data_IF_762291749455
#
_entry.id   IF_762291749455
#
_cell.length_a   1.000
_cell.length_b   1.000
_cell.length_c   1.000
_cell.angle_alpha   90.00
_cell.angle_beta   90.00
_cell.angle_gamma   90.00
#
_symmetry.space_group_name_H-M   'P 1'
#
loop_
_entity.id
_entity.type
_entity.pdbx_description
1 polymer ?
#
# COMPACT_ATOMS: atom_id res chain seq x y z
N UNK A 1 20.56 12.00 3.25
CA UNK A 1 19.76 10.49 2.35
C UNK A 1 18.38 11.03 1.29
N UNK A 2 18.66 10.65 0.14
CA UNK A 2 17.29 11.27 -1.02
C UNK A 2 15.86 10.62 -0.39
N UNK A 3 15.08 11.28 -0.47
CA UNK A 3 13.52 11.40 -0.21
C UNK A 3 12.74 9.95 -0.20
N UNK A 4 13.32 9.21 -1.29
CA UNK A 4 12.77 7.92 -1.82
C UNK A 4 13.25 6.87 -0.71
N UNK A 5 14.42 6.51 -0.10
CA UNK A 5 15.16 6.23 0.60
C UNK A 5 14.39 6.64 2.43
N UNK A 6 14.28 7.45 2.54
CA UNK A 6 13.54 7.90 4.09
C UNK A 6 12.15 6.91 3.86
N UNK A 7 11.76 7.16 2.81
CA UNK A 7 10.09 6.15 2.78
C UNK A 7 10.42 4.52 2.35
N UNK A 8 11.26 3.93 2.12
CA UNK A 8 11.05 2.88 1.83
C UNK A 8 11.58 2.54 3.57
N UNK A 9 12.67 2.91 4.01
CA UNK A 9 13.06 2.73 5.86
C UNK A 9 12.18 2.96 6.69
N UNK A 10 11.38 3.74 6.32
CA UNK A 10 10.24 3.85 7.14
C UNK A 10 9.20 3.12 6.59
N UNK A 11 8.85 2.81 5.38
CA UNK A 11 7.66 1.56 5.19
C UNK A 11 7.98 0.51 6.26
N UNK A 12 9.67 0.13 5.63
CA UNK A 12 9.35 -1.41 6.42
C UNK A 12 10.27 -1.28 7.63
N UNK A 13 10.61 -0.30 8.45
CA UNK A 13 10.45 0.11 9.79
C UNK A 13 9.80 -0.30 10.33
N UNK A 14 8.33 0.68 10.00
CA UNK A 14 6.53 0.67 10.73
C UNK A 14 6.32 -0.78 10.17
N UNK A 15 6.27 -1.64 9.13
CA UNK A 15 5.96 -3.06 9.58
C UNK A 15 6.80 -3.96 10.09
N UNK A 16 7.91 -3.90 10.12
CA UNK A 16 8.59 -4.75 10.84
C UNK A 16 8.12 -4.39 12.49
N UNK A 17 8.29 -2.84 13.10
CA UNK A 17 7.54 -2.90 13.90
C UNK A 17 6.60 -3.34 14.58
N UNK A 18 4.68 -3.16 13.78
CA UNK A 18 3.94 -4.15 13.85
C UNK A 18 4.32 -5.76 14.28
N UNK A 19 5.51 -6.23 13.71
CA UNK A 19 5.56 -7.72 14.33
C UNK A 19 5.97 -8.19 15.12
N UNK A 20 7.39 -6.72 15.70
CA UNK A 20 7.93 -7.59 17.08
C UNK A 20 7.23 -6.73 18.51
N UNK A 21 5.95 -5.61 17.74
CA UNK A 21 5.49 -5.07 19.18
C UNK A 21 5.00 -6.16 19.90
N UNK A 22 5.23 -6.43 21.18
CA UNK A 22 4.69 -7.23 22.69
C UNK A 22 3.21 -7.15 22.58
N UNK A 23 2.58 -8.54 22.33
CA UNK A 23 1.13 -8.45 22.81
C UNK A 23 0.72 -7.83 24.10
N UNK A 24 -0.08 -7.57 24.54
CA UNK A 24 -0.38 -7.07 26.04
C UNK A 24 -1.34 -8.08 26.28
N UNK A 25 -1.23 -8.92 27.36
CA UNK A 25 -2.55 -9.89 27.90
C UNK A 25 -3.55 -9.34 28.86
N UNK A 26 -3.43 -7.87 29.05
CA UNK A 26 -4.53 -7.27 29.64
C UNK A 26 -5.35 -6.77 28.62
N UNK A 27 -5.18 -6.56 27.03
CA UNK A 27 -6.14 -6.35 26.24
C UNK A 27 -7.14 -7.29 25.36
N UNK A 28 -8.18 -7.33 25.50
CA UNK A 28 -9.06 -7.88 25.56
C UNK A 28 -9.75 -7.81 24.21
N UNK A 29 -9.69 -8.53 23.38
CA UNK A 29 -10.14 -8.27 22.08
C UNK A 29 -11.55 -9.57 21.69
N UNK A 30 -12.78 -8.75 20.69
CA UNK A 30 -13.72 -9.18 20.29
C UNK A 30 -13.27 -10.38 19.56
N UNK A 31 -13.65 -11.78 19.54
CA UNK A 31 -13.33 -13.00 18.89
C UNK A 31 -13.42 -13.00 17.60
N UNK A 32 -13.95 -11.87 17.13
CA UNK A 32 -13.84 -11.71 15.41
C UNK A 32 -12.77 -11.19 14.85
N UNK A 33 -11.71 -10.68 15.69
CA UNK A 33 -10.76 -9.89 15.29
C UNK A 33 -9.48 -11.17 14.58
N UNK A 34 -9.26 -12.10 15.05
CA UNK A 34 -8.32 -13.41 14.88
C UNK A 34 -8.74 -13.88 13.53
N UNK A 35 -10.35 -14.21 12.93
CA UNK A 35 -10.63 -14.36 11.91
C UNK A 35 -10.36 -13.53 10.86
N UNK A 36 -11.00 -12.32 11.01
CA UNK A 36 -10.66 -11.00 10.27
C UNK A 36 -9.21 -10.73 9.88
N UNK A 37 -8.13 -10.86 10.67
CA UNK A 37 -6.98 -11.04 10.72
C UNK A 37 -6.17 -11.76 9.35
N UNK A 38 -6.98 -13.11 9.62
CA UNK A 38 -6.63 -13.93 8.89
C UNK A 38 -7.04 -13.88 7.21
N UNK A 39 -8.38 -13.30 7.24
CA UNK A 39 -9.03 -13.17 6.18
C UNK A 39 -8.39 -12.11 5.17
N UNK A 40 -7.81 -10.85 6.47
CA UNK A 40 -7.53 -9.14 5.82
C UNK A 40 -6.09 -10.07 4.92
N UNK A 41 -4.98 -11.16 5.77
CA UNK A 41 -3.66 -11.84 5.44
C UNK A 41 -3.98 -12.26 3.82
N UNK A 42 -4.48 -12.98 3.90
CA UNK A 42 -5.17 -13.74 2.42
C UNK A 42 -5.41 -13.02 1.39
N UNK A 43 -6.20 -11.74 1.53
CA UNK A 43 -6.58 -10.69 0.83
C UNK A 43 -5.31 -9.98 0.27
N UNK A 44 -4.64 -9.33 1.24
CA UNK A 44 -3.32 -8.76 1.08
C UNK A 44 -2.32 -9.42 0.41
N UNK A 45 -2.56 -10.84 0.41
CA UNK A 45 -1.23 -11.48 -0.33
C UNK A 45 -1.56 -11.76 -1.66
N UNK A 46 -2.91 -11.54 -1.85
CA UNK A 46 -3.44 -12.01 -3.18
C UNK A 46 -3.39 -10.39 -3.64
N UNK A 47 -3.65 -9.34 -3.15
CA UNK A 47 -3.63 -7.99 -4.00
C UNK A 47 -1.92 -8.27 -4.24
N UNK A 48 -1.34 -8.32 -3.67
CA UNK A 48 0.25 -7.90 -3.76
C UNK A 48 0.83 -9.33 -4.59
N UNK A 49 0.47 -10.37 -5.15
CA UNK A 49 0.71 -11.00 -6.01
C UNK A 49 0.32 -10.97 -7.27
N UNK A 50 -0.86 -10.27 -7.53
CA UNK A 50 -1.70 -9.73 -8.81
C UNK A 50 -1.00 -8.34 -8.81
N UNK A 51 -0.59 -7.64 -7.95
CA UNK A 51 -0.18 -6.09 -8.44
C UNK A 51 1.58 -6.51 -8.78
N UNK A 52 2.35 -7.48 -8.02
CA UNK A 52 3.79 -8.21 -8.41
C UNK A 52 3.55 -8.25 -9.85
N UNK A 53 2.86 -9.39 -10.62
CA UNK A 53 2.43 -10.28 -11.73
C UNK A 53 2.44 -9.16 -12.78
N UNK A 54 1.67 -8.08 -12.17
CA UNK A 54 1.40 -6.76 -13.33
C UNK A 54 2.72 -5.87 -13.41
N UNK A 55 3.48 -5.52 -12.20
CA UNK A 55 4.18 -4.64 -12.46
C UNK A 55 5.73 -5.33 -12.43
N UNK A 56 5.81 -6.66 -13.15
CA UNK A 56 6.88 -7.42 -13.12
C UNK A 56 8.53 -6.58 -14.09
N UNK A 57 8.16 -5.90 -14.94
CA UNK A 57 9.10 -5.17 -16.03
C UNK A 57 9.07 -3.58 -15.13
N UNK A 58 8.62 -3.10 -14.01
CA UNK A 58 8.96 -1.69 -13.31
C UNK A 58 9.31 -2.01 -11.71
N UNK A 59 9.37 -3.69 -11.33
CA UNK A 59 8.78 -3.76 -9.92
C UNK A 59 10.35 -3.26 -9.41
N UNK A 60 10.07 -2.59 -8.29
CA UNK A 60 10.80 -1.64 -7.12
C UNK A 60 9.88 -1.67 -6.11
N UNK A 61 11.00 -1.76 -4.82
CA UNK A 61 10.24 -1.07 -3.54
C UNK A 61 10.45 0.75 -3.62
N UNK A 62 11.30 1.16 -4.38
CA UNK A 62 11.49 2.57 -4.52
C UNK A 62 10.21 3.51 -4.98
N UNK A 63 10.10 4.43 -4.90
CA UNK A 63 9.01 5.30 -5.39
C UNK A 63 9.65 5.75 -6.07
N UNK A 64 10.68 5.82 -7.11
CA UNK A 64 11.72 6.46 -8.11
C UNK A 64 11.21 5.52 -8.96
N UNK A 65 10.64 5.79 -10.82
CA UNK A 65 10.04 4.96 -11.23
C UNK A 65 11.68 4.61 -12.42
N UNK A 66 11.80 3.37 -12.39
CA UNK A 66 12.89 2.89 -13.21
C UNK A 66 12.60 3.39 -14.64
N UNK A 67 14.24 3.98 -15.43
CA UNK A 67 14.63 5.33 -16.00
C UNK A 67 13.27 4.41 -17.36
N UNK A 68 13.56 2.76 -18.42
CA UNK A 68 13.12 2.28 -19.11
C UNK A 68 11.88 1.86 -18.58
N UNK A 69 11.51 1.81 -17.70
CA UNK A 69 9.87 1.07 -17.38
C UNK A 69 9.02 1.96 -18.14
N UNK A 70 7.48 1.31 -18.85
CA UNK A 70 6.69 1.58 -19.22
C UNK A 70 5.81 1.86 -17.67
N UNK A 71 4.99 3.09 -18.15
CA UNK A 71 3.59 3.27 -17.16
C UNK A 71 2.84 1.85 -17.51
N UNK A 72 2.61 1.23 -16.02
CA UNK A 72 1.51 0.50 -16.09
C UNK A 72 0.64 0.42 -15.99
N UNK A 73 -0.44 0.18 -17.28
CA UNK A 73 -2.18 0.68 -16.87
C UNK A 73 -3.03 -1.09 -17.02
N UNK A 74 -2.43 -1.97 -16.49
CA UNK A 74 -3.27 -3.56 -16.85
C UNK A 74 -3.74 -3.82 -15.31
N UNK A 75 -4.47 -5.26 -15.59
CA UNK A 75 -4.26 -5.89 -14.72
C UNK A 75 -5.01 -4.96 -13.44
N UNK A 76 -5.13 -5.13 -12.18
CA UNK A 76 -5.21 -4.47 -11.09
C UNK A 76 -4.62 -2.92 -11.40
N UNK A 77 -3.96 -2.50 -11.50
CA UNK A 77 -3.75 -1.25 -11.94
C UNK A 77 -4.50 -0.54 -13.11
N UNK A 78 -5.87 -1.15 -13.49
CA UNK A 78 -6.54 -0.11 -14.10
C UNK A 78 -7.95 0.41 -13.09
N UNK A 79 -7.92 -0.33 -12.29
CA UNK A 79 -8.70 0.37 -11.20
C UNK A 79 -8.23 0.82 -10.26
N UNK A 80 -7.16 0.60 -9.58
CA UNK A 80 -5.89 1.49 -8.49
C UNK A 80 -4.45 1.42 -9.02
N UNK A 81 -4.09 2.84 -8.62
CA UNK A 81 -2.80 3.05 -9.02
C UNK A 81 -1.82 2.29 -8.14
N UNK A 82 -1.58 2.70 -6.70
CA UNK A 82 -1.07 1.88 -5.72
C UNK A 82 -1.48 0.69 -4.75
N UNK A 83 -1.78 -0.52 -5.69
CA UNK A 83 -2.50 -1.77 -4.65
C UNK A 83 -1.46 -2.49 -4.44
N UNK A 84 0.16 -2.25 -4.64
CA UNK A 84 1.05 -2.87 -3.74
C UNK A 84 1.17 -2.34 -2.42
N UNK A 85 0.60 -0.63 -2.30
CA UNK A 85 0.73 0.12 -1.07
C UNK A 85 -0.51 -0.68 -0.66
N UNK A 86 -1.96 -0.37 -1.17
CA UNK A 86 -2.57 -0.74 -0.77
C UNK A 86 -2.47 -2.07 0.15
N UNK A 87 -1.84 -3.31 -0.58
CA UNK A 87 -1.42 -4.37 -0.15
C UNK A 87 -0.75 -4.52 1.11
N UNK A 88 0.59 -3.69 1.42
CA UNK A 88 0.94 -2.78 2.16
C UNK A 88 0.43 -3.07 3.98
N UNK A 89 -0.54 -1.71 3.48
CA UNK A 89 -1.62 -1.15 4.62
C UNK A 89 -2.06 -2.35 5.28
N UNK A 90 -3.17 -3.40 4.17
CA UNK A 90 -3.75 -4.32 4.60
C UNK A 90 -3.21 -5.56 5.30
N UNK A 91 -1.64 -5.67 5.03
CA UNK A 91 -0.87 -6.12 5.99
C UNK A 91 -0.96 -6.28 7.15
N UNK A 92 -0.63 -4.26 7.70
CA UNK A 92 -0.58 -3.99 8.54
C UNK A 92 -1.54 -4.04 9.27
N UNK A 93 -2.92 -4.01 8.71
CA UNK A 93 -4.10 -4.22 9.20
C UNK A 93 -4.45 -5.56 9.91
N UNK A 94 -4.05 -6.72 9.27
CA UNK A 94 -4.34 -7.85 9.60
C UNK A 94 -3.07 -7.95 11.08
N UNK A 95 -2.19 -7.36 10.97
CA UNK A 95 -1.04 -7.48 11.87
C UNK A 95 -2.08 -6.98 12.89
N UNK A 96 -2.10 -5.46 12.80
CA UNK A 96 -2.83 -5.47 14.33
C UNK A 96 -3.93 -5.71 14.65
N UNK A 97 -4.97 -6.51 14.16
CA UNK A 97 -6.07 -7.02 14.26
C UNK A 97 -5.30 -8.59 15.34
N UNK A 98 -4.67 -8.86 14.80
CA UNK A 98 -4.06 -10.49 15.71
C UNK A 98 -3.06 -10.01 16.67
N UNK A 99 -2.94 -8.49 16.97
CA UNK A 99 -2.48 -8.04 18.30
C UNK A 99 -2.92 -6.17 18.29
N UNK A 100 -4.50 -6.06 19.22
CA UNK A 100 -4.49 -5.28 18.65
C UNK A 100 -4.30 -3.89 20.07
N UNK A 101 -3.39 -3.67 20.17
CA UNK A 101 -2.83 -2.90 21.13
C UNK A 101 -2.97 -1.19 20.97
N UNK A 102 -3.14 -0.47 21.59
CA UNK A 102 -2.70 1.22 21.14
C UNK A 102 -1.27 1.12 20.29
N UNK A 103 -0.30 0.36 20.63
CA UNK A 103 1.00 0.78 19.89
C UNK A 103 0.94 0.48 18.61
N UNK A 104 0.35 -0.85 18.40
CA UNK A 104 0.23 -1.22 16.77
C UNK A 104 -0.69 -0.49 16.45
N UNK A 105 -2.10 -0.47 16.34
CA UNK A 105 -2.44 1.13 16.13
C UNK A 105 -2.03 1.95 15.39
N UNK A 106 -1.24 2.63 16.57
CA UNK A 106 -0.27 4.07 16.11
C UNK A 106 0.25 3.59 15.18
N UNK A 107 1.38 2.40 14.77
CA UNK A 107 2.23 2.35 14.07
C UNK A 107 1.63 1.74 12.77
N UNK A 108 0.40 1.37 12.74
CA UNK A 108 -0.46 1.04 11.42
C UNK A 108 -1.20 2.46 11.28
N UNK A 109 -0.99 3.18 11.94
CA UNK A 109 -1.98 4.52 11.20
C UNK A 109 -0.82 5.50 11.25
N UNK A 110 0.88 5.49 11.55
CA UNK A 110 1.79 6.05 10.93
C UNK A 110 2.43 5.15 9.70
N UNK A 111 2.18 4.24 9.58
CA UNK A 111 2.59 3.26 8.74
C UNK A 111 1.59 3.67 7.05
N UNK A 112 0.40 3.86 7.07
CA UNK A 112 -0.92 4.22 6.30
C UNK A 112 -0.26 5.92 5.90
N UNK A 113 0.14 6.75 7.14
CA UNK A 113 0.65 8.28 6.52
C UNK A 113 1.65 8.34 5.81
N UNK A 114 2.81 7.30 6.15
CA UNK A 114 4.12 7.05 5.04
C UNK A 114 3.29 6.39 3.83
N UNK A 115 2.78 5.75 3.48
CA UNK A 115 2.45 5.52 2.60
C UNK A 115 1.42 6.20 1.57
N UNK A 116 0.73 6.95 2.12
CA UNK A 116 -0.12 7.61 1.89
C UNK A 116 0.88 8.83 0.84
N UNK A 117 2.25 9.59 1.65
CA UNK A 117 2.90 10.41 1.17
C UNK A 117 3.78 9.86 0.02
N UNK A 118 4.29 8.68 0.12
CA UNK A 118 5.27 7.90 -0.77
C UNK A 118 4.49 7.75 -1.69
N UNK A 119 2.72 7.71 -2.18
CA UNK A 119 1.98 7.53 -3.58
C UNK A 119 2.42 8.74 -3.82
N UNK A 120 1.81 9.88 -3.04
CA UNK A 120 1.81 10.93 -3.44
C UNK A 120 3.07 11.95 -4.21
N UNK A 121 4.45 11.04 -3.79
CA UNK A 121 5.54 11.52 -3.98
C UNK A 121 6.01 10.90 -5.41
N UNK A 122 5.51 9.26 -5.66
CA UNK A 122 5.35 8.19 -6.37
C UNK A 122 4.73 9.21 -8.02
N UNK A 123 3.51 9.70 -7.33
CA UNK A 123 2.63 10.36 -8.73
C UNK A 123 2.93 11.67 -9.13
N UNK A 124 3.96 12.63 -8.39
CA UNK A 124 4.16 13.45 -9.04
C UNK A 124 5.60 13.25 -9.88
N UNK A 125 6.46 12.20 -9.46
CA UNK A 125 7.75 11.59 -10.63
C UNK A 125 7.11 11.13 -11.99
N UNK A 126 5.88 10.08 -11.88
CA UNK A 126 5.17 9.83 -12.89
C UNK A 126 4.84 10.80 -14.17
N UNK A 127 4.41 11.90 -13.52
CA UNK A 127 3.72 13.19 -14.11
C UNK A 127 5.07 13.73 -15.08
N UNK A 128 6.12 14.14 -14.36
CA UNK A 128 7.34 14.44 -14.87
C UNK A 128 7.93 13.38 -15.80
N UNK A 129 7.62 12.06 -15.92
CA UNK A 129 8.31 11.03 -16.77
C UNK A 129 7.25 10.23 -17.85
N UNK A 130 6.15 10.29 -17.57
CA UNK A 130 4.94 9.41 -18.69
C UNK A 130 4.07 10.87 -18.56
N UNK A 131 3.97 11.40 -20.20
CA UNK A 131 2.63 12.34 -20.77
C UNK A 131 1.55 11.67 -20.17
N UNK A 132 1.16 10.20 -20.37
CA UNK A 132 -0.20 9.66 -20.06
C UNK A 132 -0.07 9.39 -18.77
N UNK A 133 0.89 9.77 -17.76
CA UNK A 133 0.37 9.92 -16.19
C UNK A 133 -0.98 10.55 -15.98
N UNK A 134 -0.83 11.86 -15.91
CA UNK A 134 -2.51 12.63 -16.21
C UNK A 134 -3.35 11.94 -16.45
N UNK A 135 -3.54 11.65 -17.38
CA UNK A 135 -5.00 11.23 -17.65
C UNK A 135 -5.81 10.21 -17.29
N UNK A 136 -4.13 9.11 -17.07
CA UNK A 136 -4.41 7.93 -15.65
C UNK A 136 -4.78 8.07 -14.14
N UNK A 137 -4.12 9.35 -13.61
CA UNK A 137 -4.66 9.46 -12.79
C UNK A 137 -5.92 10.58 -12.38
N UNK A 138 -6.48 10.81 -13.27
CA UNK A 138 -7.65 11.59 -13.47
C UNK A 138 -8.15 10.38 -13.27
N UNK A 139 -8.45 9.25 -14.20
CA UNK A 139 -9.46 8.27 -14.50
C UNK A 139 -9.67 7.04 -13.37
N UNK A 140 -7.92 6.61 -12.61
CA UNK A 140 -7.65 5.93 -11.78
C UNK A 140 -7.82 6.00 -10.74
N UNK A 141 -8.30 5.06 -9.21
CA UNK A 141 -7.99 5.93 -8.05
C UNK A 141 -6.78 5.34 -7.26
N UNK A 142 -6.20 6.02 -6.04
CA UNK A 142 -4.82 5.93 -5.59
C UNK A 142 -5.11 4.81 -4.75
N UNK A 143 -5.68 4.57 -3.96
CA UNK A 143 -6.02 3.46 -3.27
C UNK A 143 -7.13 2.50 -3.10
N UNK A 144 -8.27 3.00 -3.96
CA UNK A 144 -9.39 2.35 -3.92
C UNK A 144 -10.15 3.09 -5.51
N UNK A 145 -11.18 1.85 -6.28
CA UNK A 145 -11.74 2.31 -7.39
C UNK A 145 -11.92 3.59 -7.78
N UNK A 146 -11.90 4.01 -8.39
CA UNK A 146 -12.56 5.60 -8.62
C UNK A 146 -14.44 5.05 -9.01
N UNK A 147 -15.46 5.89 -8.57
CA UNK A 147 -16.74 4.96 -8.75
C UNK A 147 -17.20 6.26 -9.94
N UNK A 148 -16.05 5.99 -11.18
CA UNK A 148 -16.49 6.88 -12.31
C UNK A 148 -18.11 7.07 -12.62
N UNK A 149 -18.78 8.23 -12.19
CA UNK A 149 -20.56 8.31 -13.02
C UNK A 149 -19.93 8.54 -14.91
N UNK A 150 -20.28 7.48 -14.91
CA UNK A 150 -20.23 7.66 -16.85
C UNK A 150 -21.23 9.13 -17.04
N UNK A 151 -20.98 10.29 -17.60
CA UNK A 151 -21.46 11.56 -18.37
C UNK A 151 -21.83 10.47 -19.32
N UNK A 152 -23.18 10.02 -19.38
CA UNK A 152 -24.15 9.47 -20.45
C UNK A 152 -24.15 10.77 -21.67
#
# INVERSE_FOLDING_TARGET
>A
MTKARLFVIAQFGLLGALVVLPADPAVSAPSWFDPLSVVLMVLAFLILLFAAIALRPALTASPIPRPTAPLIKTGIYRYIRHPMYSAVITIGAAIMFGNPTLLTMICWVALIIVLLNKAHFEDQLLLTKHPTAAAYQKSVGAFVPKLSRKSD
#
